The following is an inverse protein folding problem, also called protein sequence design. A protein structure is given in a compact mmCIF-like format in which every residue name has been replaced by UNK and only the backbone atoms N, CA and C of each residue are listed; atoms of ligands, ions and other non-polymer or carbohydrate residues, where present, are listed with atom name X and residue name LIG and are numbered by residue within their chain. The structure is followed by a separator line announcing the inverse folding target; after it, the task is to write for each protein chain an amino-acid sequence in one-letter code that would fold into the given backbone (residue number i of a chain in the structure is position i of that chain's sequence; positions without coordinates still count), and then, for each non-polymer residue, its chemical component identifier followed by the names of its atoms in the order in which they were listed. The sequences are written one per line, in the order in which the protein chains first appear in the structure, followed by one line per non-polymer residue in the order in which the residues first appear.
data_IF_241706651807
#
_entry.id   IF_241706651807
#
_cell.length_a   1.000
_cell.length_b   1.000
_cell.length_c   1.000
_cell.angle_alpha   90.00
_cell.angle_beta   90.00
_cell.angle_gamma   90.00
#
_symmetry.space_group_name_H-M   'P 1'
#
loop_
_entity.id
_entity.type
_entity.pdbx_description
1 polymer ?
#
# COMPACT_ATOMS: atom_id res chain seq x y z
N UNK A 1 7.21 19.21 -0.76
CA UNK A 1 5.97 19.26 -0.07
C UNK A 1 4.92 18.62 -1.27
N UNK A 2 5.03 18.86 -2.62
CA UNK A 2 3.86 18.67 -3.39
C UNK A 2 3.84 17.20 -3.41
N UNK A 3 5.00 16.07 -3.06
CA UNK A 3 5.16 14.98 -3.49
C UNK A 3 4.38 14.32 -2.56
N UNK A 4 4.56 14.55 -0.97
CA UNK A 4 3.78 13.78 0.22
C UNK A 4 2.36 14.17 -0.06
N UNK A 5 1.50 15.56 -0.94
CA UNK A 5 0.13 15.55 -1.23
C UNK A 5 0.36 14.37 -2.07
N UNK A 6 0.58 14.13 -3.48
CA UNK A 6 0.57 13.39 -4.32
C UNK A 6 0.12 11.58 -3.86
N UNK A 7 1.36 11.80 -3.19
CA UNK A 7 1.27 9.99 -2.46
C UNK A 7 0.07 10.00 -1.44
N UNK A 8 -0.38 10.94 -0.53
CA UNK A 8 -1.34 10.92 0.26
C UNK A 8 -2.36 10.73 -0.75
N UNK A 9 -2.67 12.17 -1.86
CA UNK A 9 -3.98 11.97 -2.66
C UNK A 9 -4.21 10.29 -3.25
N UNK A 10 -3.11 9.66 -4.23
CA UNK A 10 -3.20 8.67 -4.71
C UNK A 10 -3.54 7.03 -3.88
N UNK A 11 -3.25 7.35 -2.63
CA UNK A 11 -3.43 6.62 -1.67
C UNK A 11 -4.88 6.79 -1.28
N UNK A 12 -5.46 7.39 -0.89
CA UNK A 12 -6.76 7.79 -0.75
C UNK A 12 -7.58 7.63 -2.31
N UNK A 13 -7.22 7.70 -3.79
CA UNK A 13 -7.94 7.35 -4.33
C UNK A 13 -7.99 5.48 -4.36
N UNK A 14 -7.03 5.17 -3.79
CA UNK A 14 -6.91 3.83 -4.37
C UNK A 14 -7.72 3.04 -2.99
N UNK A 15 -8.05 4.19 -1.68
CA UNK A 15 -8.66 3.77 -0.46
C UNK A 15 -10.38 3.55 -1.34
N UNK A 16 -10.73 4.94 -1.75
CA UNK A 16 -11.87 4.97 -2.19
C UNK A 16 -12.61 4.28 -3.20
N UNK A 17 -11.74 4.00 -4.15
CA UNK A 17 -11.81 2.37 -5.05
C UNK A 17 -11.75 1.53 -4.70
N UNK A 18 -11.37 0.96 -3.26
CA UNK A 18 -11.56 -0.23 -3.00
C UNK A 18 -13.28 0.13 -2.45
N UNK A 19 -13.59 1.20 -1.61
CA UNK A 19 -14.37 0.81 -1.08
C UNK A 19 -15.80 1.25 -2.48
N UNK A 20 -15.61 1.68 -3.59
CA UNK A 20 -16.81 1.63 -4.61
C UNK A 20 -16.75 -0.14 -5.02
N UNK A 21 -15.94 -0.41 -5.25
CA UNK A 21 -15.44 -1.96 -5.36
C UNK A 21 -16.23 -2.89 -4.38
N UNK A 22 -16.43 -2.67 -2.95
CA UNK A 22 -17.08 -2.99 -1.60
C UNK A 22 -18.39 -3.06 -2.32
N UNK A 23 -19.41 -1.38 -2.69
CA UNK A 23 -20.11 -1.29 -2.54
C UNK A 23 -20.97 -1.97 -3.92
N UNK A 24 -20.38 -1.51 -4.75
CA UNK A 24 -21.25 -1.68 -6.18
C UNK A 24 -21.04 -3.30 -6.68
N UNK A 25 -19.92 -3.81 -6.62
CA UNK A 25 -19.38 -4.93 -6.91
C UNK A 25 -19.43 -6.24 -5.92
N UNK A 26 -19.68 -5.75 -4.76
CA UNK A 26 -19.59 -6.57 -3.39
C UNK A 26 -18.13 -7.54 -3.25
N UNK A 27 -17.22 -6.98 -4.14
CA UNK A 27 -15.68 -7.53 -3.56
C UNK A 27 -15.16 -6.71 -2.27
N UNK A 28 -14.56 -7.30 -1.48
CA UNK A 28 -14.20 -7.48 -0.02
C UNK A 28 -12.84 -6.94 -0.35
N UNK A 29 -12.86 -5.78 0.14
CA UNK A 29 -11.23 -5.27 -0.03
C UNK A 29 -10.21 -5.94 0.99
N UNK A 30 -8.98 -6.08 0.68
CA UNK A 30 -7.35 -6.22 1.84
C UNK A 30 -8.21 -5.98 2.62
N UNK A 31 -7.55 -6.25 4.13
CA UNK A 31 -7.79 -5.59 5.28
C UNK A 31 -6.48 -5.46 5.81
N UNK A 32 -6.00 -3.83 6.05
CA UNK A 32 -5.31 -3.06 6.06
C UNK A 32 -4.52 -3.67 7.37
N UNK A 33 -5.46 -3.72 8.40
CA UNK A 33 -4.85 -4.64 9.42
C UNK A 33 -4.15 -5.58 9.82
N UNK A 34 -4.18 -6.40 8.63
CA UNK A 34 -3.33 -7.72 9.11
C UNK A 34 -1.92 -7.15 8.13
N UNK A 35 -1.66 -5.96 7.56
CA UNK A 35 -0.21 -5.34 7.71
C UNK A 35 0.24 -4.80 8.75
N UNK A 36 -0.21 -4.50 9.76
CA UNK A 36 0.46 -3.76 10.95
C UNK A 36 0.11 -5.17 11.85
N UNK A 37 -0.38 -6.57 12.05
CA UNK A 37 -0.09 -7.58 12.04
C UNK A 37 1.04 -8.33 11.70
N UNK A 38 1.78 -8.00 10.46
CA UNK A 38 2.73 -8.42 10.24
C UNK A 38 3.94 -7.74 10.91
N UNK A 39 3.47 -6.09 10.47
CA UNK A 39 4.51 -5.36 11.00
C UNK A 39 4.82 -5.50 12.27
N UNK A 40 3.82 -6.25 13.09
CA UNK A 40 3.85 -5.96 14.72
C UNK A 40 4.66 -6.89 15.21
N UNK A 41 5.01 -8.14 14.23
CA UNK A 41 5.17 -9.78 14.16
C UNK A 41 6.90 -9.74 14.09
N UNK A 42 7.17 -8.47 13.11
CA UNK A 42 8.34 -8.57 12.61
C UNK A 42 9.77 -8.02 13.52
N UNK A 43 9.41 -7.17 14.67
CA UNK A 43 10.63 -7.20 15.90
C UNK A 43 10.67 -8.89 16.58
N UNK A 44 10.07 -9.63 16.47
CA UNK A 44 10.02 -11.03 17.06
C UNK A 44 10.65 -12.41 16.52
N UNK A 45 10.95 -11.62 14.84
CA UNK A 45 11.57 -12.69 13.68
C UNK A 45 10.83 -13.15 12.94
N UNK A 46 9.56 -13.14 12.98
CA UNK A 46 8.36 -13.75 12.68
C UNK A 46 7.98 -12.80 10.85
N UNK A 47 8.24 -12.96 9.75
CA UNK A 47 8.01 -12.77 8.60
C UNK A 47 7.69 -13.02 7.70
N UNK A 48 7.16 -14.57 8.12
CA UNK A 48 6.47 -14.92 7.19
C UNK A 48 4.95 -15.82 8.22
N UNK A 49 3.95 -15.93 7.66
CA UNK A 49 3.15 -16.62 8.40
C UNK A 49 2.36 -17.93 7.65
N UNK A 50 2.16 -18.55 8.40
CA UNK A 50 1.17 -20.06 7.61
C UNK A 50 -0.17 -19.21 6.90
N UNK A 51 -0.85 -18.78 7.83
CA UNK A 51 -2.01 -18.03 7.77
C UNK A 51 -2.55 -16.74 8.31
N UNK A 52 -1.75 -15.59 7.87
CA UNK A 52 -1.85 -14.29 8.94
C UNK A 52 -3.11 -13.81 9.44
N UNK A 53 -3.96 -14.57 8.61
CA UNK A 53 -5.56 -14.43 8.91
C UNK A 53 -5.87 -14.83 10.41
N UNK A 54 -5.17 -16.00 10.60
CA UNK A 54 -5.19 -17.07 12.08
C UNK A 54 -4.37 -16.73 13.23
N UNK A 55 -3.41 -15.83 12.83
CA UNK A 55 -2.04 -15.21 13.75
C UNK A 55 -3.33 -14.38 15.00
N UNK A 56 -2.55 -15.03 16.09
CA UNK A 56 -3.24 -14.10 17.15
C UNK A 56 -3.29 -12.06 17.00
N UNK A 57 -4.19 -11.72 16.96
CA UNK A 57 -4.19 -10.52 17.35
C UNK A 57 -3.40 -9.37 17.60
N UNK A 58 -2.50 -8.42 17.35
CA UNK A 58 -1.22 -7.63 18.00
C UNK A 58 -1.98 -6.47 18.67
N UNK A 59 -2.05 -5.58 19.10
CA UNK A 59 -2.26 -4.40 20.03
C UNK A 59 -2.05 -3.12 19.04
N UNK A 60 -2.92 -2.32 18.33
CA UNK A 60 -2.91 -1.17 17.45
C UNK A 60 -1.97 -2.11 16.11
N UNK A 61 -2.50 -3.13 15.77
CA UNK A 61 -2.27 -3.72 14.29
C UNK A 61 -2.97 -2.85 13.16
N UNK A 62 -4.27 -2.44 13.42
CA UNK A 62 -4.96 -1.35 12.46
C UNK A 62 -4.63 -0.25 12.31
N UNK A 63 -4.25 0.59 13.64
CA UNK A 63 -3.34 2.03 13.43
C UNK A 63 -2.26 1.44 13.06
N UNK A 64 -1.24 0.62 13.10
CA UNK A 64 -0.17 0.38 12.39
C UNK A 64 -0.71 0.02 11.09
N UNK A 65 -1.14 -0.63 10.77
CA UNK A 65 -1.25 -1.36 9.34
C UNK A 65 -1.85 0.06 8.44
N UNK A 66 -2.51 1.25 8.99
CA UNK A 66 -2.94 2.22 8.37
C UNK A 66 -1.56 3.31 8.07
N UNK A 67 -0.88 3.54 9.39
CA UNK A 67 0.32 3.86 9.14
C UNK A 67 1.43 3.89 8.00
N UNK A 68 1.58 2.51 7.84
CA UNK A 68 2.23 1.94 7.40
C UNK A 68 2.12 1.95 5.49
N UNK A 69 0.76 1.73 5.31
CA UNK A 69 -0.32 1.73 4.27
C UNK A 69 -0.04 3.35 3.48
N UNK A 70 -0.58 4.06 4.28
CA UNK A 70 0.03 5.61 3.67
C UNK A 70 1.52 6.22 3.61
N UNK A 71 2.04 5.51 4.62
CA UNK A 71 4.00 5.32 4.36
C UNK A 71 4.51 5.20 2.81
N UNK A 72 3.49 3.92 2.84
CA UNK A 72 4.25 3.18 1.86
C UNK A 72 4.47 4.03 0.46
N UNK A 73 2.32 4.74 0.40
CA UNK A 73 2.20 5.44 -0.54
C UNK A 73 3.19 6.87 -0.68
N UNK A 74 3.70 7.33 0.25
CA UNK A 74 4.41 8.54 0.33
C UNK A 74 5.66 8.02 -0.52
N UNK A 75 6.12 6.94 -0.10
CA UNK A 75 7.89 6.34 -0.25
C UNK A 75 7.50 6.36 -2.19
N UNK A 76 6.42 5.41 -2.47
CA UNK A 76 5.87 5.28 -3.99
C UNK A 76 5.69 6.36 -4.88
N UNK A 77 5.54 7.60 -4.24
CA UNK A 77 5.35 9.12 -4.97
C UNK A 77 6.64 9.68 -4.85
N UNK A 78 7.23 9.57 -3.79
CA UNK A 78 8.89 10.08 -3.74
C UNK A 78 9.83 9.29 -4.41
N UNK A 79 9.26 7.96 -4.86
CA UNK A 79 9.98 6.86 -5.96
C UNK A 79 9.74 7.16 -7.55
N UNK A 80 8.51 7.26 -7.92
CA UNK A 80 8.34 7.83 -8.56
C UNK A 80 8.51 9.39 -9.50
N UNK A 81 8.46 10.07 -8.38
CA UNK A 81 8.82 11.70 -8.82
C UNK A 81 10.88 11.48 -8.92
N UNK A 82 11.49 10.69 -8.40
CA UNK A 82 12.75 10.56 -8.24
C UNK A 82 12.80 10.16 -9.89
N UNK A 83 12.40 9.00 -10.39
CA UNK A 83 12.55 8.52 -11.43
C UNK A 83 12.04 9.09 -12.61
N UNK A 84 10.36 10.13 -12.47
CA UNK A 84 10.05 10.80 -14.03
C UNK A 84 10.61 12.17 -13.68
N UNK A 85 11.36 12.36 -12.66
CA UNK A 85 11.56 13.78 -12.72
C UNK A 85 10.76 14.82 -12.66
N UNK A 86 11.18 16.10 -12.86
CA UNK A 86 10.47 17.12 -12.12
C UNK A 86 9.72 17.54 -12.91
N UNK A 87 10.51 17.57 -14.29
CA UNK A 87 9.33 17.91 -15.76
C UNK A 87 8.15 17.34 -15.56
N UNK A 88 7.77 15.63 -14.82
CA UNK A 88 6.41 15.37 -14.94
C UNK A 88 5.85 15.81 -14.07
N UNK A 89 6.20 16.50 -12.90
CA UNK A 89 5.68 17.19 -12.14
C UNK A 89 4.90 18.55 -12.29
N UNK A 90 5.60 19.35 -13.60
CA UNK A 90 5.04 20.49 -14.35
C UNK A 90 4.39 20.22 -15.51
N UNK A 91 4.26 18.86 -16.29
CA UNK A 91 3.72 18.11 -17.28
C UNK A 91 3.43 17.25 -16.68
N UNK A 92 2.10 16.89 -15.89
CA UNK A 92 1.71 15.75 -15.80
C UNK A 92 1.02 14.76 -16.65
N UNK A 93 1.64 13.63 -16.98
CA UNK A 93 1.31 12.55 -17.92
C UNK A 93 0.99 11.43 -17.65
N UNK A 94 -0.03 10.58 -18.19
CA UNK A 94 -0.81 9.51 -17.90
C UNK A 94 -0.04 8.09 -17.93
N UNK A 95 0.73 8.19 -18.60
CA UNK A 95 1.87 6.89 -19.20
C UNK A 95 2.52 6.44 -18.12
N UNK A 96 3.66 7.41 -17.73
CA UNK A 96 4.63 7.41 -16.40
C UNK A 96 4.27 6.53 -15.38
N UNK A 97 2.70 7.28 -14.28
CA UNK A 97 1.78 7.28 -13.86
C UNK A 97 1.13 5.58 -13.72
N UNK A 98 0.59 5.02 -15.01
CA UNK A 98 -0.27 3.87 -14.86
C UNK A 98 1.07 2.59 -14.94
N UNK A 99 2.16 2.82 -15.78
CA UNK A 99 3.46 1.83 -16.10
C UNK A 99 3.66 1.82 -14.50
N UNK A 100 4.11 3.00 -13.68
CA UNK A 100 4.68 3.21 -12.74
C UNK A 100 3.79 2.49 -11.53
N UNK A 101 2.15 2.72 -11.53
CA UNK A 101 1.50 1.84 -10.78
C UNK A 101 1.40 0.13 -10.98
N UNK A 102 1.58 -0.06 -12.27
CA UNK A 102 1.84 -1.48 -12.53
C UNK A 102 2.93 -2.32 -11.96
N UNK A 103 3.98 -1.57 -11.81
CA UNK A 103 5.44 -2.07 -11.32
C UNK A 103 5.31 -2.46 -9.58
N UNK A 104 4.30 -1.47 -9.04
CA UNK A 104 4.27 -1.32 -7.97
C UNK A 104 3.44 -2.85 -7.41
N UNK A 105 2.77 -2.91 -8.15
CA UNK A 105 1.37 -4.57 -7.55
C UNK A 105 2.75 -5.24 -7.96
N UNK A 106 3.78 -5.46 -7.72
CA UNK A 106 5.08 -6.28 -8.15
C UNK A 106 5.10 -6.56 -6.27
N UNK A 107 5.67 -5.84 -5.68
CA UNK A 107 6.22 -5.19 -4.07
C UNK A 107 4.68 -6.61 -3.22
N UNK A 108 3.64 -5.86 -3.35
CA UNK A 108 2.14 -6.90 -2.81
C UNK A 108 2.40 -8.54 -3.22
N UNK A 109 2.14 -8.24 -4.84
CA UNK A 109 2.28 -9.98 -5.15
C UNK A 109 3.22 -11.38 -5.07
N UNK A 110 4.69 -10.74 -4.63
CA UNK A 110 5.94 -11.16 -5.10
C UNK A 110 6.36 -11.07 -3.13
N UNK A 111 6.42 -10.09 -2.47
CA UNK A 111 7.10 -9.71 -1.33
C UNK A 111 5.52 -10.27 -0.17
N UNK A 112 4.36 -9.47 0.15
CA UNK A 112 3.12 -9.54 0.91
C UNK A 112 2.64 -10.88 1.42
N UNK A 113 1.88 -10.86 -0.36
CA UNK A 113 1.22 -12.01 -0.32
C UNK A 113 1.87 -13.03 0.05
N UNK A 114 2.79 -13.84 -0.25
CA UNK A 114 3.66 -14.74 0.17
C UNK A 114 3.91 -15.19 1.97
N UNK A 115 3.99 -13.80 2.13
CA UNK A 115 4.34 -13.50 3.45
C UNK A 115 3.45 -13.99 4.41
N UNK A 116 2.08 -13.74 3.97
CA UNK A 116 0.72 -13.97 4.89
C UNK A 116 0.48 -15.14 5.23
N UNK A 117 0.64 -15.60 4.13
CA UNK A 117 0.35 -17.79 4.20
C UNK A 117 -0.78 -17.64 3.49
#
# INVERSE_FOLDING_TARGET
MRVIFIGMGATLTFDLWAQFLKYVFKITPSNVCLVGRWLRYMPEGIFTHSNIASSPRKSAECPVGWIAHYLIGITFAVAFVAFAGNNWLQHPTLMPAIIFGVVTVVAPFFIMQPSFG
#
